data_IF_908115720676
#
_entry.id   IF_908115720676
#
_cell.length_a   1.000
_cell.length_b   1.000
_cell.length_c   1.000
_cell.angle_alpha   90.00
_cell.angle_beta   90.00
_cell.angle_gamma   90.00
#
_symmetry.space_group_name_H-M   'P 1'
#
loop_
_entity.id
_entity.type
_entity.pdbx_description
1 polymer ?
#
# COMPACT_ATOMS: atom_id res chain seq x y z
N UNK A 1 -5.35 10.25 21.12
CA UNK A 1 -5.83 8.75 20.70
C UNK A 1 -4.23 8.99 20.17
N UNK A 2 -3.33 7.68 20.09
CA UNK A 2 -1.95 7.37 19.65
C UNK A 2 -2.21 7.79 18.30
N UNK A 3 -0.35 8.14 17.63
CA UNK A 3 -0.87 8.13 16.34
C UNK A 3 0.85 7.56 15.95
N UNK A 4 0.67 6.36 15.00
CA UNK A 4 1.86 5.87 14.31
C UNK A 4 1.87 6.31 12.83
N UNK A 5 3.61 7.19 12.82
CA UNK A 5 4.55 7.59 11.65
C UNK A 5 5.25 7.32 11.16
N UNK A 6 5.86 7.19 10.07
CA UNK A 6 7.22 6.97 9.40
C UNK A 6 7.85 7.64 8.72
N UNK A 7 9.08 8.41 8.54
CA UNK A 7 9.51 9.33 8.21
C UNK A 7 10.08 8.84 6.50
N UNK A 8 10.58 7.77 6.74
CA UNK A 8 10.41 6.81 5.52
C UNK A 8 9.39 6.77 4.74
N UNK A 9 8.37 7.25 4.97
CA UNK A 9 7.09 7.40 3.32
C UNK A 9 7.51 8.55 2.58
N UNK A 10 8.81 9.63 2.80
CA UNK A 10 9.51 10.42 2.12
C UNK A 10 10.37 9.79 0.66
N UNK A 11 10.55 8.65 1.01
CA UNK A 11 11.78 7.72 0.31
C UNK A 11 10.81 7.28 -1.13
N UNK A 12 9.19 7.69 -1.36
CA UNK A 12 8.73 7.31 -2.32
C UNK A 12 8.18 8.86 -2.31
N UNK A 13 8.71 9.19 -3.86
CA UNK A 13 8.24 10.00 -4.43
C UNK A 13 9.01 10.51 -5.41
N UNK A 14 7.55 10.03 -6.33
CA UNK A 14 6.97 10.10 -7.78
C UNK A 14 7.59 11.30 -8.82
N UNK A 15 8.12 11.61 -9.52
CA UNK A 15 7.98 12.86 -10.74
C UNK A 15 6.63 12.22 -11.09
N UNK A 16 6.29 11.98 -11.99
CA UNK A 16 4.89 12.45 -12.57
C UNK A 16 4.27 10.88 -13.01
N UNK A 17 3.10 10.81 -13.32
CA UNK A 17 2.13 9.89 -13.31
C UNK A 17 1.25 10.64 -14.34
N UNK A 18 0.39 9.35 -14.78
CA UNK A 18 -0.17 9.51 -16.33
C UNK A 18 -1.87 9.58 -15.76
N UNK A 19 -2.02 11.08 -16.00
CA UNK A 19 -4.04 11.03 -15.91
C UNK A 19 -4.45 11.96 -16.82
N UNK A 20 -5.29 11.50 -17.28
CA UNK A 20 -6.07 12.18 -18.07
C UNK A 20 -5.27 12.20 -19.93
N UNK A 21 -4.31 11.30 -20.07
CA UNK A 21 -3.49 10.90 -21.19
C UNK A 21 -2.23 12.41 -21.05
N UNK A 22 -1.48 12.80 -19.97
CA UNK A 22 -0.88 13.82 -19.39
C UNK A 22 0.37 13.09 -18.39
N UNK A 23 1.12 13.50 -18.43
CA UNK A 23 2.26 13.59 -17.59
C UNK A 23 2.17 14.61 -16.52
N UNK A 24 1.72 14.21 -15.47
CA UNK A 24 1.39 15.39 -14.33
C UNK A 24 1.77 14.93 -12.90
N UNK A 25 2.68 16.18 -12.57
CA UNK A 25 3.51 16.07 -11.57
C UNK A 25 2.61 14.74 -10.08
N UNK A 26 3.13 14.18 -9.07
CA UNK A 26 2.43 13.17 -8.73
C UNK A 26 1.24 13.85 -7.70
N UNK A 27 0.43 13.55 -7.35
CA UNK A 27 -0.62 13.95 -6.38
C UNK A 27 -0.46 13.51 -5.14
N UNK A 28 0.09 12.28 -5.07
CA UNK A 28 0.57 11.41 -3.84
C UNK A 28 1.78 12.30 -2.86
N UNK A 29 1.99 13.02 -2.76
CA UNK A 29 3.31 13.31 -2.67
C UNK A 29 3.03 13.73 -1.25
N UNK A 30 4.92 13.64 -0.56
CA UNK A 30 5.12 13.61 0.94
C UNK A 30 4.52 15.04 1.49
N UNK A 31 4.03 15.88 1.02
CA UNK A 31 3.82 16.86 1.91
C UNK A 31 1.94 16.50 2.41
N UNK A 32 1.76 15.63 1.86
CA UNK A 32 -0.09 14.97 2.33
C UNK A 32 0.34 14.75 3.80
N UNK A 33 1.44 13.49 3.68
CA UNK A 33 1.45 13.08 5.23
C UNK A 33 2.00 14.22 6.37
N UNK A 34 2.93 15.49 5.73
CA UNK A 34 3.23 16.34 6.64
C UNK A 34 2.13 17.07 7.16
N UNK A 35 1.09 17.79 6.49
CA UNK A 35 0.03 18.41 6.72
C UNK A 35 -0.63 17.61 7.58
N UNK A 36 -0.76 16.19 7.55
CA UNK A 36 -1.83 16.01 8.38
C UNK A 36 -1.18 15.72 9.86
N UNK A 37 0.42 15.11 9.54
CA UNK A 37 1.00 15.14 10.86
C UNK A 37 1.36 16.24 11.78
N UNK A 38 1.46 17.66 10.98
CA UNK A 38 1.35 19.10 11.34
C UNK A 38 -0.06 19.37 11.96
N UNK A 39 -0.93 18.78 11.42
CA UNK A 39 -1.92 18.64 12.37
C UNK A 39 -2.53 18.00 13.44
N UNK A 40 -2.16 16.82 13.53
CA UNK A 40 -2.31 16.17 14.87
C UNK A 40 -1.56 16.75 15.73
N UNK A 41 -0.25 17.14 15.61
CA UNK A 41 0.49 18.05 16.68
C UNK A 41 -0.58 19.10 17.01
N UNK A 42 -0.61 20.10 15.98
CA UNK A 42 -1.57 21.45 16.26
C UNK A 42 -2.53 21.31 17.43
N UNK A 43 -3.20 20.48 17.35
CA UNK A 43 -4.62 19.84 17.89
C UNK A 43 -4.22 19.10 19.59
N UNK A 44 -3.06 18.85 19.44
CA UNK A 44 -2.68 18.15 20.60
C UNK A 44 -3.45 16.55 20.50
N UNK A 45 -3.68 15.86 19.20
CA UNK A 45 -4.56 14.67 19.33
C UNK A 45 -4.19 13.39 20.19
N UNK A 46 -2.73 13.19 20.19
CA UNK A 46 -2.04 12.69 21.18
C UNK A 46 -0.51 12.28 20.53
N UNK A 47 0.20 11.35 21.46
CA UNK A 47 1.66 10.99 21.35
C UNK A 47 1.45 10.50 20.13
N UNK A 48 2.70 11.10 19.38
CA UNK A 48 3.57 10.42 17.60
C UNK A 48 4.22 9.70 17.77
N UNK A 49 4.10 8.18 17.48
CA UNK A 49 5.29 6.98 17.67
C UNK A 49 6.05 6.38 16.16
N UNK A 50 7.09 5.90 16.78
CA UNK A 50 7.73 5.34 15.09
C UNK A 50 6.98 4.43 14.67
N UNK A 51 7.03 3.03 13.95
CA UNK A 51 6.68 1.65 13.83
C UNK A 51 7.69 1.21 14.60
N UNK A 52 7.16 -0.08 14.10
CA UNK A 52 7.94 -1.23 15.03
C UNK A 52 7.82 -1.72 13.77
N UNK A 53 9.00 -2.57 13.55
CA UNK A 53 9.77 -3.40 12.40
C UNK A 53 8.40 -5.14 12.77
N UNK A 54 7.79 -5.95 11.60
CA UNK A 54 7.60 -6.80 11.73
C UNK A 54 7.48 -7.62 10.63
N UNK A 55 8.81 -7.56 9.72
CA UNK A 55 8.73 -7.96 8.58
C UNK A 55 7.81 -8.97 7.57
N UNK A 56 8.11 -9.34 6.32
CA UNK A 56 7.63 -9.52 5.51
C UNK A 56 6.56 -10.69 5.86
N UNK A 57 6.22 -11.62 6.63
CA UNK A 57 5.19 -12.40 7.12
C UNK A 57 3.51 -12.04 7.24
N UNK A 58 3.26 -10.97 7.83
CA UNK A 58 2.21 -10.55 7.83
C UNK A 58 1.98 -9.87 5.99
N UNK A 59 2.58 -9.10 5.91
CA UNK A 59 2.10 -8.84 4.21
C UNK A 59 2.14 -10.04 3.44
N UNK A 60 2.88 -11.29 3.22
CA UNK A 60 2.53 -12.39 2.82
C UNK A 60 1.11 -13.25 3.10
N UNK A 61 0.18 -13.04 4.54
CA UNK A 61 -0.79 -13.10 4.68
C UNK A 61 -1.56 -12.68 3.94
N UNK A 62 -1.50 -11.26 3.30
CA UNK A 62 -2.64 -10.81 2.60
C UNK A 62 -2.33 -10.51 0.91
N UNK A 63 -0.75 -10.39 0.78
CA UNK A 63 -0.53 -10.34 -0.91
C UNK A 63 0.48 -11.83 -1.09
N UNK A 64 0.08 -11.64 -2.56
CA UNK A 64 0.66 -13.30 -3.27
C UNK A 64 2.13 -12.79 -3.19
N UNK A 65 3.09 -14.18 -3.18
CA UNK A 65 4.58 -14.00 -2.70
C UNK A 65 5.13 -13.91 -4.25
N UNK A 66 4.47 -13.85 -5.19
CA UNK A 66 4.96 -13.11 -6.47
C UNK A 66 4.74 -11.82 -6.63
N UNK A 67 3.91 -11.33 -6.44
CA UNK A 67 3.47 -10.11 -5.88
C UNK A 67 4.66 -8.93 -5.01
N UNK A 68 4.65 -9.28 -3.98
CA UNK A 68 6.04 -8.84 -2.96
C UNK A 68 7.28 -9.35 -3.72
N UNK A 69 7.68 -10.40 -4.14
CA UNK A 69 8.93 -10.35 -4.61
C UNK A 69 9.09 -9.83 -5.87
N UNK A 70 7.86 -9.68 -6.76
CA UNK A 70 7.99 -8.00 -8.01
C UNK A 70 8.31 -7.07 -7.54
N UNK A 71 7.76 -6.33 -6.38
CA UNK A 71 7.66 -4.92 -5.64
C UNK A 71 8.92 -4.77 -4.63
N UNK A 72 9.58 -5.92 -4.26
CA UNK A 72 11.24 -6.20 -3.30
C UNK A 72 12.07 -5.97 -4.35
N UNK A 73 12.38 -6.35 -5.79
CA UNK A 73 13.21 -6.44 -7.17
C UNK A 73 12.74 -5.55 -7.96
N UNK A 74 11.48 -5.25 -8.08
CA UNK A 74 11.30 -3.97 -9.65
C UNK A 74 12.25 -2.78 -9.65
N UNK A 75 12.99 -2.11 -8.73
CA UNK A 75 13.63 -1.00 -8.77
C UNK A 75 14.69 -1.62 -9.41
N UNK A 76 15.54 -2.62 -9.09
CA UNK A 76 16.78 -3.08 -9.00
C UNK A 76 16.93 -3.38 -10.48
N UNK A 77 15.56 -4.62 -10.87
CA UNK A 77 15.55 -4.89 -11.90
C UNK A 77 15.20 -4.28 -13.24
N UNK A 78 14.38 -2.75 -13.14
CA UNK A 78 14.57 -1.88 -13.66
C UNK A 78 15.99 -0.96 -14.00
N UNK A 79 16.75 -0.79 -13.08
CA UNK A 79 18.38 -0.44 -13.06
C UNK A 79 19.02 -0.62 -13.72
N UNK A 80 18.93 -2.93 -13.81
CA UNK A 80 19.71 -3.82 -14.72
C UNK A 80 19.42 -3.24 -16.53
N UNK A 81 18.10 -2.99 -16.49
CA UNK A 81 17.90 -2.54 -17.68
C UNK A 81 18.30 -1.19 -18.57
N UNK A 82 19.67 -0.20 -17.64
CA UNK A 82 20.05 1.02 -18.16
C UNK A 82 19.30 1.95 -17.49
N UNK A 83 18.02 2.03 -17.20
CA UNK A 83 16.92 2.55 -17.06
C UNK A 83 16.78 3.58 -15.72
N UNK A 84 16.99 4.64 -15.61
CA UNK A 84 17.32 5.07 -14.28
C UNK A 84 15.84 6.52 -13.43
N UNK A 85 14.71 6.35 -14.42
CA UNK A 85 13.90 7.25 -14.36
C UNK A 85 12.51 6.27 -13.90
N UNK A 86 11.35 7.47 -13.00
CA UNK A 86 10.35 6.38 -12.61
C UNK A 86 9.73 5.46 -13.34
N UNK A 87 9.32 4.35 -13.18
CA UNK A 87 8.49 2.72 -13.64
C UNK A 87 7.40 3.44 -13.46
N UNK A 88 7.02 3.07 -14.98
CA UNK A 88 5.14 3.02 -15.06
C UNK A 88 4.94 2.51 -16.50
N UNK A 89 3.73 1.41 -16.44
CA UNK A 89 3.67 0.07 -17.21
C UNK A 89 2.88 1.06 -18.55
N UNK A 90 3.18 0.05 -19.56
CA UNK A 90 2.94 0.46 -20.84
C UNK A 90 1.47 -0.71 -21.75
N UNK A 91 1.70 -2.10 -20.81
CA UNK A 91 0.80 -3.18 -21.12
C UNK A 91 0.15 -3.86 -20.41
N UNK A 92 -1.18 -4.46 -19.99
CA UNK A 92 -1.98 -5.43 -19.09
C UNK A 92 -2.37 -6.39 -19.96
N UNK A 93 -2.17 -7.45 -19.37
CA UNK A 93 -2.57 -8.93 -19.50
C UNK A 93 -4.55 -8.68 -19.08
N UNK A 94 -4.97 -7.69 -20.15
CA UNK A 94 -6.03 -7.21 -20.70
C UNK A 94 -7.26 -8.59 -21.11
N UNK A 95 -8.72 -8.61 -21.03
CA UNK A 95 -9.76 -9.24 -21.46
C UNK A 95 -8.72 -10.42 -22.75
N UNK A 96 -8.51 -11.76 -22.76
CA UNK A 96 -8.38 -12.59 -23.54
C UNK A 96 -6.88 -13.31 -23.83
N UNK A 97 -6.09 -12.12 -22.91
CA UNK A 97 -4.96 -12.48 -23.10
C UNK A 97 -4.35 -13.29 -22.04
N UNK A 98 -3.15 -14.01 -21.94
CA UNK A 98 -2.81 -15.14 -20.75
C UNK A 98 -2.46 -14.51 -19.99
N UNK A 99 -2.70 -15.26 -18.30
CA UNK A 99 -2.50 -14.62 -17.34
C UNK A 99 -1.33 -15.41 -16.48
N UNK A 100 -0.41 -15.15 -17.27
CA UNK A 100 1.15 -15.80 -17.03
C UNK A 100 2.04 -14.54 -17.24
N UNK A 101 2.31 -14.70 -15.96
CA UNK A 101 3.87 -13.97 -15.07
C UNK A 101 4.82 -13.72 -16.29
N UNK A 102 5.30 -12.28 -16.66
CA UNK A 102 6.05 -12.44 -18.06
C UNK A 102 7.76 -13.00 -17.14
N UNK A 103 8.63 -12.63 -18.13
CA UNK A 103 9.99 -12.83 -17.37
C UNK A 103 10.37 -11.60 -17.62
N UNK A 104 10.07 -10.23 -18.92
CA UNK A 104 11.21 -8.88 -18.48
C UNK A 104 10.13 -8.47 -17.30
N UNK A 105 10.77 -6.89 -17.33
CA UNK A 105 10.42 -6.12 -16.13
C UNK A 105 8.93 -5.43 -16.41
N UNK A 106 8.90 -4.88 -17.67
CA UNK A 106 7.70 -4.16 -18.45
C UNK A 106 6.86 -4.97 -18.11
N UNK A 107 7.03 -6.40 -18.74
CA UNK A 107 5.50 -7.43 -18.54
C UNK A 107 5.36 -7.49 -17.52
N UNK A 108 6.31 -7.75 -16.28
CA UNK A 108 5.64 -7.59 -14.74
C UNK A 108 5.10 -6.58 -13.99
N UNK A 109 5.48 -5.61 -14.38
CA UNK A 109 5.06 -4.49 -14.20
C UNK A 109 3.72 -4.52 -14.58
N UNK A 110 3.53 -4.63 -15.62
CA UNK A 110 1.86 -4.45 -16.51
C UNK A 110 1.00 -5.82 -15.79
N UNK A 111 1.78 -6.79 -15.42
CA UNK A 111 1.00 -7.68 -15.18
C UNK A 111 0.58 -7.10 -13.27
N UNK A 112 1.29 -6.82 -12.74
CA UNK A 112 1.22 -6.41 -11.55
C UNK A 112 0.38 -4.95 -11.12
N UNK A 113 0.09 -4.95 -12.17
CA UNK A 113 -0.79 -3.20 -12.06
C UNK A 113 -2.07 -3.54 -12.57
N UNK A 114 -2.99 -2.10 -12.20
CA UNK A 114 -4.61 -1.68 -13.28
C UNK A 114 -4.00 -0.65 -13.76
N UNK A 115 -3.28 -0.01 -13.66
CA UNK A 115 -3.12 1.48 -14.07
C UNK A 115 -1.43 1.88 -14.19
N UNK A 116 -1.44 3.13 -15.06
CA UNK A 116 -0.77 3.85 -14.82
C UNK A 116 -0.20 5.03 -14.29
N UNK A 117 -0.80 5.30 -13.40
CA UNK A 117 -1.15 6.33 -12.00
C UNK A 117 -0.09 6.40 -11.22
N UNK A 118 -0.35 4.93 -10.63
CA UNK A 118 1.15 4.44 -9.75
C UNK A 118 2.62 4.49 -9.97
N UNK A 119 3.53 5.39 -10.03
CA UNK A 119 4.96 5.32 -10.37
C UNK A 119 5.87 4.15 -9.29
N UNK A 120 6.75 3.60 -9.64
CA UNK A 120 7.37 2.47 -8.48
C UNK A 120 9.09 3.38 -8.68
N UNK A 121 9.61 4.31 -7.36
CA UNK A 121 10.59 5.07 -7.78
C UNK A 121 11.49 3.89 -6.60
N UNK A 122 12.92 4.87 -6.68
CA UNK A 122 13.84 4.15 -5.99
C UNK A 122 13.81 3.91 -4.72
N UNK A 123 12.83 4.37 -4.05
CA UNK A 123 12.45 4.13 -2.43
C UNK A 123 11.50 3.44 -2.27
N UNK A 124 10.57 3.10 -3.41
CA UNK A 124 9.30 2.85 -3.19
C UNK A 124 9.16 1.47 -2.35
N UNK A 125 10.48 0.43 -2.27
CA UNK A 125 9.82 -0.90 -1.90
C UNK A 125 10.00 -0.22 0.32
N UNK A 126 11.05 0.59 0.55
CA UNK A 126 11.24 0.85 1.49
C UNK A 126 10.03 1.98 2.24
N UNK A 127 9.41 2.50 1.52
CA UNK A 127 9.02 3.10 2.04
C UNK A 127 7.21 2.36 2.10
N UNK A 128 6.65 1.23 1.08
CA UNK A 128 5.57 0.44 1.30
C UNK A 128 5.68 -0.52 2.29
N UNK A 129 7.00 -0.82 2.73
CA UNK A 129 6.98 -1.89 3.73
C UNK A 129 6.82 -1.11 5.14
N UNK A 130 7.64 0.10 5.39
CA UNK A 130 7.25 1.20 6.25
C UNK A 130 5.82 1.61 6.62
N UNK A 131 5.20 1.88 5.55
CA UNK A 131 3.67 1.85 5.67
C UNK A 131 3.01 0.55 6.02
N UNK A 132 3.41 -0.71 5.75
CA UNK A 132 2.69 -1.29 6.17
C UNK A 132 2.90 -1.75 7.41
N UNK A 133 4.06 -1.32 8.39
CA UNK A 133 4.92 -1.09 9.54
C UNK A 133 4.41 -0.50 10.25
N UNK A 134 3.94 0.94 10.02
CA UNK A 134 2.20 1.95 10.18
C UNK A 134 1.07 1.00 10.88
N UNK A 135 0.83 0.85 9.70
CA UNK A 135 -0.25 -0.14 10.21
C UNK A 135 -0.34 -1.70 11.13
N UNK A 136 0.87 -2.01 10.99
CA UNK A 136 1.03 -3.43 12.14
C UNK A 136 1.40 -2.61 13.23
N UNK A 137 2.02 -1.47 13.68
CA UNK A 137 1.89 -1.00 14.63
C UNK A 137 0.68 -0.24 15.58
N UNK A 138 0.00 0.43 14.72
CA UNK A 138 -1.25 0.47 15.24
C UNK A 138 -2.12 -0.60 15.58
N UNK A 139 -2.22 -1.59 14.63
CA UNK A 139 -3.12 -2.73 14.76
C UNK A 139 -2.31 -3.22 16.40
N UNK A 140 -1.42 -3.31 16.68
CA UNK A 140 -0.74 -4.24 17.90
C UNK A 140 -0.56 -3.55 18.78
N UNK A 141 -1.38 -2.30 19.05
CA UNK A 141 -1.47 -1.05 19.97
C UNK A 141 -2.77 -1.15 20.21
N UNK A 142 -3.80 -1.59 19.67
CA UNK A 142 -5.25 -1.48 19.25
C UNK A 142 -5.34 -3.16 20.24
N UNK A 143 -4.39 -4.24 19.45
CA UNK A 143 -5.07 -5.28 20.22
C UNK A 143 -4.27 -5.88 21.88
N UNK A 144 -3.38 -4.49 22.04
CA UNK A 144 -2.96 -4.45 23.64
C UNK A 144 -3.53 -3.66 24.06
N UNK A 145 -4.78 -3.13 23.94
CA UNK A 145 -5.91 -2.72 24.66
C UNK A 145 -6.34 -1.36 24.50
N UNK A 146 -5.60 -0.45 23.15
CA UNK A 146 -5.98 1.12 23.37
C UNK A 146 -7.22 0.62 22.85
N UNK A 147 -7.98 2.06 23.17
CA UNK A 147 -8.96 2.23 22.71
C UNK A 147 -9.40 3.14 20.90
N UNK A 148 -8.25 3.35 20.31
CA UNK A 148 -7.81 3.87 18.97
C UNK A 148 -6.44 4.35 18.66
N UNK A 149 -6.47 3.81 17.44
CA UNK A 149 -4.69 4.10 17.12
C UNK A 149 -5.32 4.95 15.70
N UNK A 150 -4.38 6.14 15.55
CA UNK A 150 -4.29 6.72 14.30
C UNK A 150 -2.84 6.39 13.34
N UNK A 151 -2.91 5.35 12.40
CA UNK A 151 -1.97 5.00 11.22
C UNK A 151 -1.69 6.13 10.12
N UNK A 152 -1.21 6.28 10.37
CA UNK A 152 -0.44 7.90 9.28
C UNK A 152 0.49 7.04 8.00
N UNK A 153 -0.64 6.23 7.56
CA UNK A 153 0.22 5.61 6.07
C UNK A 153 0.29 6.50 5.27
N UNK A 154 1.70 6.22 4.35
CA UNK A 154 2.29 6.85 2.98
C UNK A 154 3.12 5.54 2.70
N UNK A 155 3.02 5.33 1.02
CA UNK A 155 1.57 5.27 0.16
C UNK A 155 0.53 4.60 1.41
N UNK A 156 -0.70 5.25 0.36
CA UNK A 156 -1.88 4.21 0.58
C UNK A 156 -2.04 2.74 0.17
N UNK A 157 -3.05 2.35 0.38
CA UNK A 157 -3.08 1.06 0.52
C UNK A 157 -4.42 0.40 -0.04
N UNK A 158 -5.68 0.97 -0.09
CA UNK A 158 -6.95 0.58 -0.62
C UNK A 158 -7.12 -0.29 -1.86
N UNK A 159 -6.06 0.33 -3.06
CA UNK A 159 -6.70 -0.38 -4.70
C UNK A 159 -5.56 -1.41 -4.70
N UNK A 160 -4.58 -1.65 -3.33
CA UNK A 160 -3.59 -2.67 -3.81
C UNK A 160 -4.50 -4.06 -3.15
N UNK A 161 -4.51 -4.81 -4.28
CA UNK A 161 -5.35 -6.31 -4.45
C UNK A 161 -4.06 -7.48 -3.69
N UNK A 162 -4.90 -8.65 -3.45
CA UNK A 162 -3.37 -9.74 -3.09
C UNK A 162 -2.91 -9.79 -4.16
N UNK A 163 -2.50 -9.40 -5.56
CA UNK A 163 -1.60 -9.64 -6.67
C UNK A 163 -1.64 -8.20 -7.29
N UNK A 164 -1.65 -7.49 -7.26
CA UNK A 164 -1.74 -6.05 -8.47
C UNK A 164 -1.69 -4.86 -7.24
N UNK A 165 -0.77 -3.67 -8.40
CA UNK A 165 -0.45 -2.54 -7.54
C UNK A 165 -1.34 -1.63 -8.54
N UNK A 166 -1.67 0.07 -7.89
CA UNK A 166 -2.36 0.94 -8.62
C UNK A 166 -3.06 1.99 -7.75
N UNK A 167 -3.13 3.23 -7.95
CA UNK A 167 -4.41 3.84 -7.15
C UNK A 167 -3.65 4.42 -6.09
N UNK A 168 -1.99 4.71 -6.66
CA UNK A 168 -0.70 4.80 -5.23
C UNK A 168 -0.61 4.42 -4.01
N UNK A 169 -1.54 2.83 -4.65
CA UNK A 169 -1.07 1.73 -3.65
C UNK A 169 -0.88 0.69 -3.92
N UNK A 170 0.47 0.09 -3.12
CA UNK A 170 1.09 -1.07 -3.05
C UNK A 170 1.02 -2.43 -2.28
N UNK A 171 0.82 -1.87 -1.06
CA UNK A 171 0.74 -2.64 -0.09
C UNK A 171 -0.77 -2.48 0.65
N UNK A 172 -1.79 -3.57 0.75
CA UNK A 172 -2.72 -3.26 1.74
C UNK A 172 -2.59 -2.69 2.66
N UNK A 173 -2.53 -1.69 3.25
CA UNK A 173 -2.37 -1.31 4.69
C UNK A 173 -3.58 -2.00 5.78
N UNK A 174 -4.71 -1.48 5.80
CA UNK A 174 -6.01 -2.14 6.12
C UNK A 174 -6.03 -3.48 6.36
N UNK A 175 -5.90 -4.19 4.70
CA UNK A 175 -6.30 -5.64 4.87
C UNK A 175 -5.00 -6.56 5.80
N UNK A 176 -4.12 -5.73 6.01
CA UNK A 176 -2.74 -6.26 6.26
C UNK A 176 -3.67 -6.14 8.09
N UNK A 177 -3.30 -5.32 8.41
CA UNK A 177 -3.85 -4.87 9.59
C UNK A 177 -5.38 -5.46 10.30
N UNK A 178 -6.42 -6.12 9.25
CA UNK A 178 -7.45 -6.66 9.49
C UNK A 178 -7.03 -8.19 9.57
N UNK A 179 -6.35 -8.43 9.08
CA UNK A 179 -5.40 -9.86 8.42
C UNK A 179 -4.79 -9.92 10.06
N UNK A 180 -3.92 -9.24 10.63
CA UNK A 180 -2.93 -9.35 11.61
C UNK A 180 -4.00 -9.36 12.96
N UNK A 181 -5.35 -8.54 12.98
CA UNK A 181 -6.62 -9.21 13.85
C UNK A 181 -6.49 -10.74 13.95
N UNK A 182 -7.22 -10.66 12.98
CA UNK A 182 -7.19 -12.38 12.84
C UNK A 182 -6.59 -13.27 13.29
N UNK A 183 -5.32 -13.23 12.93
CA UNK A 183 -3.65 -14.00 13.52
C UNK A 183 -4.19 -14.02 15.07
N UNK A 184 -4.06 -12.77 15.35
CA UNK A 184 -3.71 -12.70 16.97
C UNK A 184 -5.43 -13.27 17.59
N UNK A 185 -6.37 -14.05 16.74
CA UNK A 185 -7.24 -14.51 17.39
C UNK A 185 -9.00 -13.54 17.62
N UNK A 186 -8.78 -12.50 16.88
CA UNK A 186 -10.47 -12.05 16.67
C UNK A 186 -11.02 -13.21 15.52
N UNK A 187 -12.44 -12.86 15.72
CA UNK A 187 -12.90 -14.32 14.82
C UNK A 187 -13.91 -13.91 13.86
N UNK A 188 -13.67 -12.15 13.93
CA UNK A 188 -14.56 -11.21 12.90
C UNK A 188 -13.51 -9.81 13.25
N UNK A 189 -13.70 -9.08 11.82
CA UNK A 189 -12.85 -7.90 11.87
C UNK A 189 -13.78 -6.95 10.62
N UNK A 190 -14.33 -5.84 10.89
CA UNK A 190 -14.37 -4.72 9.60
C UNK A 190 -13.69 -3.94 9.05
N UNK A 191 -14.21 -3.84 7.72
CA UNK A 191 -13.35 -2.50 7.34
C UNK A 191 -14.90 -1.84 6.69
N UNK A 192 -14.28 -0.35 7.43
CA UNK A 192 -15.30 0.79 6.76
C UNK A 192 -14.33 1.46 6.19
N UNK A 193 -14.37 1.91 4.77
CA UNK A 193 -13.63 2.72 3.43
C UNK A 193 -14.46 3.64 3.49
N UNK A 194 -14.15 4.60 3.66
CA UNK A 194 -14.36 6.14 4.13
C UNK A 194 -14.03 7.22 2.94
N UNK A 195 -13.48 6.63 2.18
CA UNK A 195 -12.57 7.04 0.70
C UNK A 195 -13.29 7.37 -0.17
N UNK A 196 -13.04 8.50 -1.05
CA UNK A 196 -13.83 8.70 -2.14
C UNK A 196 -13.56 8.03 -2.91
N UNK A 197 -12.75 6.92 -3.34
CA UNK A 197 -12.27 5.68 -4.61
C UNK A 197 -13.12 5.10 -3.50
N UNK A 198 -13.47 4.00 -4.64
CA UNK A 198 -13.43 2.45 -3.98
C UNK A 198 -12.38 1.97 -3.54
N UNK A 199 -12.25 1.19 -2.70
CA UNK A 199 -11.38 0.13 -2.32
C UNK A 199 -11.09 -0.97 -2.95
N UNK A 200 -11.46 -0.96 -4.29
CA UNK A 200 -11.42 -2.58 -5.18
C UNK A 200 -10.20 -3.55 -4.44
N UNK A 201 -8.87 -2.65 -4.02
CA UNK A 201 -7.82 -3.89 -3.63
C UNK A 201 -8.54 -4.58 -2.43
N UNK A 202 -8.97 -3.84 -0.98
CA UNK A 202 -9.50 -4.82 -0.12
C UNK A 202 -10.98 -4.94 -0.23
N UNK A 203 -11.59 -5.12 -1.62
CA UNK A 203 -12.89 -6.11 -2.15
C UNK A 203 -12.46 -7.12 -2.19
N UNK A 204 -11.26 -7.00 -3.53
CA UNK A 204 -10.52 -8.12 -3.65
C UNK A 204 -10.07 -9.11 -2.87
N UNK A 205 -9.32 -8.75 -2.11
CA UNK A 205 -8.55 -9.68 -0.33
C UNK A 205 -9.99 -10.82 -0.19
N UNK A 206 -10.54 -10.07 0.22
CA UNK A 206 -11.62 -10.35 1.21
C UNK A 206 -13.01 -10.89 0.61
N UNK A 207 -13.00 -10.61 -0.71
CA UNK A 207 -14.28 -10.85 -1.38
C UNK A 207 -15.11 -12.25 -0.82
N UNK A 208 -13.98 -13.63 -1.13
CA UNK A 208 -15.09 -14.90 -0.92
C UNK A 208 -14.79 -15.40 0.82
N UNK A 209 -14.79 -13.79 1.24
CA UNK A 209 -14.04 -14.31 3.32
C UNK A 209 -15.16 -13.57 4.21
N UNK A 210 -15.46 -14.80 4.54
CA UNK A 210 -16.81 -13.72 5.91
C UNK A 210 -16.38 -13.91 7.10
N UNK A 211 -15.47 -13.85 7.24
CA UNK A 211 -14.60 -13.13 8.45
C UNK A 211 -13.92 -12.07 8.69
N UNK A 212 -13.90 -11.49 7.75
CA UNK A 212 -13.55 -9.55 7.26
C UNK A 212 -14.89 -9.49 6.49
N UNK A 213 -15.90 -8.63 7.32
CA UNK A 213 -16.57 -7.60 6.67
C UNK A 213 -16.24 -6.11 5.96
N UNK A 214 -16.65 -5.87 4.60
CA UNK A 214 -16.21 -4.91 3.55
C UNK A 214 -16.94 -4.00 3.30
N UNK A 215 -16.75 -2.82 3.91
CA UNK A 215 -18.13 -1.54 3.26
C UNK A 215 -16.82 -0.71 2.80
N UNK A 216 -18.03 0.13 1.38
CA UNK A 216 -17.37 1.11 0.57
C UNK A 216 -18.50 2.45 0.19
N UNK A 217 -18.14 3.44 1.14
CA UNK A 217 -19.34 4.67 0.07
C UNK A 217 -19.30 5.20 -0.80
#
# INVERSE_FOLDING_TARGET
>A
MLTIYSDDHRLHHGRHELIGGQFTPCFEKPSRADMVLDRVKAVGLGEVRAPRDFGLEPIRRVHSEGFVRFLQNAWQDWLATGRSHDMLPIAWPTRRLRQTEPDNIDGRLGYYSFDAGAPITAGTWQAITSSANVALSGQSELANGARSVFSLCRPPGHHAAADYMGGYCFFNNAAIAAQAFLDRGAGRVAILDVDYPHGNGTQDIFYDRADVLFTSL
#
